data_IF_624757127670
#
_entry.id   IF_624757127670
#
_cell.length_a   1.000
_cell.length_b   1.000
_cell.length_c   1.000
_cell.angle_alpha   90.00
_cell.angle_beta   90.00
_cell.angle_gamma   90.00
#
_symmetry.space_group_name_H-M   'P 1'
#
loop_
_entity.id
_entity.type
_entity.pdbx_description
1 polymer ?
#
# COMPACT_ATOMS: atom_id res chain seq x y z
N UNK A 1 -7.15 -21.02 18.67
CA UNK A 1 -7.12 -19.67 19.01
C UNK A 1 -5.88 -19.06 17.52
N UNK A 2 -6.46 -18.37 16.64
CA UNK A 2 -6.00 -18.03 15.34
C UNK A 2 -5.17 -17.18 15.79
N UNK A 3 -3.63 -17.25 16.10
CA UNK A 3 -2.29 -16.76 16.23
C UNK A 3 -1.97 -16.18 15.30
N UNK A 4 -2.61 -15.39 14.27
CA UNK A 4 -2.32 -15.04 13.10
C UNK A 4 -1.54 -13.49 13.14
N UNK A 5 0.05 -13.47 12.97
CA UNK A 5 0.18 -12.24 13.05
C UNK A 5 -0.55 -11.17 12.40
N UNK A 6 -1.03 -11.07 11.37
CA UNK A 6 -1.90 -10.15 10.58
C UNK A 6 -3.20 -10.74 10.07
N UNK A 7 -4.33 -10.16 10.24
CA UNK A 7 -5.70 -10.51 10.02
C UNK A 7 -5.87 -10.31 8.49
N UNK A 8 -6.80 -10.54 7.76
CA UNK A 8 -7.63 -9.40 6.69
C UNK A 8 -7.99 -8.51 7.04
N UNK A 9 -8.19 -7.71 6.55
CA UNK A 9 -8.71 -5.78 7.15
C UNK A 9 -10.36 -6.29 7.15
N UNK A 10 -10.65 -7.18 6.48
CA UNK A 10 -12.53 -7.18 6.75
C UNK A 10 -12.61 -8.13 8.05
N UNK A 11 -11.94 -8.87 8.45
CA UNK A 11 -11.91 -9.30 9.82
C UNK A 11 -11.59 -8.23 10.80
N UNK A 12 -10.07 -7.65 11.07
CA UNK A 12 -9.33 -6.84 11.80
C UNK A 12 -10.65 -5.37 11.96
N UNK A 13 -11.60 -5.04 10.92
CA UNK A 13 -12.22 -4.16 10.64
C UNK A 13 -13.65 -4.70 10.99
N UNK A 14 -13.93 -5.59 11.33
CA UNK A 14 -15.22 -6.03 11.38
C UNK A 14 -16.29 -5.32 11.57
N UNK A 15 -16.19 -4.95 13.15
CA UNK A 15 -17.01 -4.04 13.52
C UNK A 15 -17.68 -2.97 13.15
N UNK A 16 -16.41 -2.17 12.33
CA UNK A 16 -16.96 -1.24 12.05
C UNK A 16 -17.70 -1.42 10.00
N UNK A 17 -16.98 -1.97 9.55
CA UNK A 17 -17.93 -3.08 8.48
C UNK A 17 -19.04 -3.36 8.85
N UNK A 18 -19.64 -3.91 9.80
CA UNK A 18 -20.89 -4.44 10.20
C UNK A 18 -21.61 -3.24 10.59
N UNK A 19 -21.21 -2.47 11.37
CA UNK A 19 -21.81 -0.86 11.94
C UNK A 19 -22.45 -0.02 10.78
N UNK A 20 -21.36 -0.17 9.79
CA UNK A 20 -21.79 -0.05 8.22
C UNK A 20 -22.73 0.02 7.44
N UNK A 21 -22.57 -1.15 7.11
CA UNK A 21 -23.45 -2.00 6.75
C UNK A 21 -25.06 -2.11 7.07
N UNK A 22 -25.09 -2.22 8.65
CA UNK A 22 -26.22 -2.46 9.34
C UNK A 22 -27.26 -1.29 9.24
N UNK A 23 -26.64 0.09 8.94
CA UNK A 23 -26.98 1.56 8.60
C UNK A 23 -27.32 1.87 7.58
N UNK A 24 -26.43 1.10 6.31
CA UNK A 24 -26.32 1.70 4.99
C UNK A 24 -27.74 0.89 3.75
N UNK A 25 -29.09 2.06 4.18
CA UNK A 25 -30.00 2.11 3.12
C UNK A 25 -30.17 2.57 1.79
N UNK A 26 -28.72 2.29 1.12
CA UNK A 26 -28.74 2.88 -0.11
C UNK A 26 -28.36 1.80 -0.87
N UNK A 27 -28.74 2.45 -2.36
CA UNK A 27 -28.62 1.74 -3.83
C UNK A 27 -27.25 0.97 -3.89
N UNK A 28 -27.06 -0.33 -3.71
CA UNK A 28 -25.26 -1.53 -3.93
C UNK A 28 -25.66 -1.61 -5.38
N UNK A 29 -24.49 -1.37 -5.90
CA UNK A 29 -24.04 -1.99 -6.83
C UNK A 29 -24.28 -3.15 -7.21
N UNK A 30 -23.90 -3.84 -7.72
CA UNK A 30 -24.32 -5.55 -8.16
C UNK A 30 -23.12 -6.07 -6.81
N UNK A 31 -23.54 -7.19 -6.51
CA UNK A 31 -22.05 -7.91 -5.49
C UNK A 31 -21.60 -6.91 -4.31
N UNK A 32 -22.04 -5.61 -4.17
CA UNK A 32 -21.40 -4.98 -3.55
C UNK A 32 -22.31 -4.90 -2.22
N UNK A 33 -21.29 -5.19 -0.51
CA UNK A 33 -21.66 -5.23 0.67
C UNK A 33 -22.15 -4.18 0.92
N UNK A 34 -21.44 -2.98 0.42
CA UNK A 34 -21.21 -1.77 1.06
C UNK A 34 -22.30 -0.37 -0.12
N UNK A 35 -23.12 0.61 -0.17
CA UNK A 35 -22.72 1.51 -0.67
C UNK A 35 -21.44 2.18 -1.37
N UNK A 36 -21.45 2.92 -2.51
CA UNK A 36 -20.47 3.74 -2.14
C UNK A 36 -20.32 5.05 -1.76
N UNK A 37 -21.18 5.39 -0.86
CA UNK A 37 -21.05 6.39 0.23
C UNK A 37 -20.83 5.72 1.28
N UNK A 38 -21.78 4.50 2.02
CA UNK A 38 -20.81 3.72 3.70
C UNK A 38 -18.98 3.11 2.94
N UNK A 39 -18.59 2.95 1.73
CA UNK A 39 -17.26 2.35 1.02
C UNK A 39 -16.45 3.57 1.59
N UNK A 40 -17.24 5.14 1.20
CA UNK A 40 -15.87 6.31 1.09
C UNK A 40 -16.33 6.60 2.77
N UNK A 41 -17.07 6.42 3.42
CA UNK A 41 -17.19 6.63 4.63
C UNK A 41 -16.41 5.53 5.65
N UNK A 42 -16.11 4.21 5.23
CA UNK A 42 -14.56 3.66 5.48
C UNK A 42 -13.53 3.98 5.59
N UNK A 43 -13.37 4.27 4.39
CA UNK A 43 -11.83 4.84 3.96
C UNK A 43 -11.88 6.14 4.66
N UNK A 44 -12.54 7.01 4.58
CA UNK A 44 -12.27 8.27 4.78
C UNK A 44 -12.60 9.03 6.59
N UNK A 45 -12.97 7.74 7.48
CA UNK A 45 -13.76 7.99 8.52
C UNK A 45 -14.81 8.37 8.82
N UNK A 46 -15.44 8.72 9.94
CA UNK A 46 -16.75 9.37 9.90
C UNK A 46 -17.57 8.72 11.41
N UNK A 47 -19.07 8.36 10.88
CA UNK A 47 -19.95 7.37 11.54
C UNK A 47 -20.79 6.90 10.74
N UNK A 48 -20.87 5.83 11.50
CA UNK A 48 -22.12 4.85 11.13
C UNK A 48 -23.58 5.75 11.31
N UNK A 49 -24.52 4.55 10.86
CA UNK A 49 -25.57 5.24 10.86
C UNK A 49 -26.26 5.14 12.04
N UNK A 50 -25.57 4.42 12.79
CA UNK A 50 -26.03 4.09 14.55
C UNK A 50 -25.08 4.49 16.10
N UNK A 51 -23.94 5.55 15.49
CA UNK A 51 -23.29 6.57 15.61
C UNK A 51 -21.87 6.00 15.79
N UNK A 52 -21.78 4.54 15.39
CA UNK A 52 -20.52 3.90 15.87
C UNK A 52 -19.24 4.82 15.00
N UNK A 53 -18.03 5.60 15.47
CA UNK A 53 -17.53 6.26 14.81
C UNK A 53 -16.13 4.92 13.91
N UNK A 54 -16.14 5.66 12.99
CA UNK A 54 -15.61 5.10 11.60
C UNK A 54 -13.57 5.46 11.37
N UNK A 55 -13.55 4.49 12.17
CA UNK A 55 -11.86 5.22 11.12
C UNK A 55 -11.09 5.56 10.73
N UNK A 56 -10.60 6.50 10.56
CA UNK A 56 -9.84 6.77 9.00
C UNK A 56 -8.93 5.55 8.57
N UNK A 57 -8.91 4.74 7.43
CA UNK A 57 -7.98 4.26 6.59
C UNK A 57 -7.09 5.11 4.95
N UNK A 58 -7.71 5.98 4.85
CA UNK A 58 -6.70 6.86 3.80
C UNK A 58 -6.86 8.32 4.49
N UNK A 59 -6.05 8.96 4.42
CA UNK A 59 -5.53 10.48 4.85
C UNK A 59 -5.46 11.31 4.35
N UNK A 60 -6.03 11.99 3.24
CA UNK A 60 -5.80 13.22 2.03
C UNK A 60 -6.95 13.34 1.21
N UNK A 61 -7.12 13.91 0.21
CA UNK A 61 -7.85 14.13 -0.38
C UNK A 61 -9.20 13.06 -1.19
N UNK A 62 -10.68 13.82 -0.59
CA UNK A 62 -11.70 13.04 -0.31
C UNK A 62 -12.09 12.51 -2.04
N UNK A 63 -11.84 13.69 -2.92
CA UNK A 63 -12.10 13.48 -4.61
C UNK A 63 -11.71 11.84 -5.23
N UNK A 64 -10.24 11.89 -4.23
CA UNK A 64 -9.45 10.96 -5.04
C UNK A 64 -10.04 9.59 -4.49
N UNK A 65 -10.93 9.18 -3.26
CA UNK A 65 -11.45 8.10 -3.24
C UNK A 65 -12.95 8.16 -3.85
N UNK A 66 -13.26 9.13 -3.88
CA UNK A 66 -14.59 9.20 -4.50
C UNK A 66 -14.39 8.61 -6.01
N UNK A 67 -13.42 9.31 -6.76
CA UNK A 67 -12.97 8.53 -8.20
C UNK A 67 -12.85 7.52 -7.79
N UNK A 68 -12.41 6.55 -7.01
CA UNK A 68 -11.71 4.89 -7.02
C UNK A 68 -12.69 4.19 -6.85
N UNK A 69 -13.85 4.66 -5.61
CA UNK A 69 -14.99 3.96 -5.25
C UNK A 69 -16.30 4.63 -6.79
N UNK A 70 -15.75 5.34 -7.47
CA UNK A 70 -17.22 5.54 -9.10
C UNK A 70 -16.32 4.61 -9.77
N UNK A 71 -15.18 4.62 -9.47
CA UNK A 71 -14.64 3.32 -10.96
C UNK A 71 -15.17 2.30 -11.04
N UNK A 72 -14.89 1.87 -9.77
CA UNK A 72 -15.26 0.45 -8.93
C UNK A 72 -16.79 -0.04 -9.34
N UNK A 73 -17.73 0.95 -9.30
CA UNK A 73 -18.86 0.82 -9.44
C UNK A 73 -19.60 0.45 -10.78
N UNK A 74 -18.33 0.91 -11.90
CA UNK A 74 -18.56 0.62 -12.92
C UNK A 74 -17.66 -0.50 -13.68
N UNK A 75 -17.95 -1.00 -15.28
CA UNK A 75 -17.09 -2.26 -15.09
C UNK A 75 -15.22 -1.67 -15.68
N UNK A 76 -15.11 -0.64 -15.32
CA UNK A 76 -13.82 0.16 -15.42
C UNK A 76 -12.73 -0.65 -14.61
N UNK A 77 -11.74 -1.06 -14.61
CA UNK A 77 -10.51 -0.96 -13.74
C UNK A 77 -9.70 -0.10 -13.41
N UNK A 78 -9.28 -0.18 -11.84
CA UNK A 78 -9.36 0.70 -11.03
C UNK A 78 -7.46 0.40 -10.88
N UNK A 79 -7.08 1.37 -11.38
CA UNK A 79 -5.05 1.77 -11.14
C UNK A 79 -4.52 2.87 -10.41
N UNK A 80 -4.18 2.29 -9.15
CA UNK A 80 -3.61 3.36 -7.73
C UNK A 80 -2.27 3.25 -8.47
N UNK A 81 -1.66 4.55 -8.84
CA UNK A 81 -0.42 4.89 -9.11
C UNK A 81 -0.01 6.21 -8.26
N UNK A 82 1.47 5.87 -8.14
CA UNK A 82 2.27 7.11 -7.19
C UNK A 82 3.67 6.19 -6.62
N UNK A 83 4.33 7.15 -5.89
CA UNK A 83 5.73 6.69 -5.27
C UNK A 83 5.50 5.47 -4.19
N UNK A 84 6.96 4.84 -3.75
CA UNK A 84 6.14 4.33 -2.82
C UNK A 84 5.98 4.95 -1.59
N UNK A 85 5.42 3.93 -0.46
CA UNK A 85 4.79 4.63 0.63
C UNK A 85 3.44 5.52 0.52
N UNK A 86 2.32 5.95 -0.66
CA UNK A 86 1.52 6.80 -0.93
C UNK A 86 0.38 5.79 -0.56
N UNK A 87 0.59 4.60 0.12
CA UNK A 87 -0.92 3.84 0.70
C UNK A 87 -1.39 3.01 -0.09
N UNK A 88 -0.99 2.80 -1.58
CA UNK A 88 -2.02 1.82 -2.49
C UNK A 88 -2.18 0.69 -2.62
N UNK A 89 -1.65 -0.25 -1.86
CA UNK A 89 -1.75 -1.46 -1.64
C UNK A 89 -2.89 -1.63 -0.35
N UNK A 90 -2.45 -0.64 0.77
CA UNK A 90 -3.41 -0.32 1.84
C UNK A 90 -5.33 0.04 1.20
N UNK A 91 -5.29 0.89 0.24
CA UNK A 91 -6.62 1.52 -0.13
C UNK A 91 -6.94 0.09 -0.79
N UNK A 92 -6.22 -0.38 -1.54
CA UNK A 92 -6.35 -1.57 -2.74
C UNK A 92 -7.03 -2.38 -1.87
N UNK A 93 -6.81 -3.11 -0.38
CA UNK A 93 -6.85 -4.28 0.55
C UNK A 93 -8.20 -3.21 1.15
N UNK A 94 -8.78 -2.12 1.59
CA UNK A 94 -9.56 -1.70 2.17
C UNK A 94 -10.89 -1.83 1.40
N UNK A 95 -10.68 -1.60 -0.46
CA UNK A 95 -11.87 -1.34 -1.01
C UNK A 95 -12.53 -2.50 -1.30
N UNK A 96 -11.52 -3.71 -1.27
CA UNK A 96 -12.03 -4.92 -2.06
C UNK A 96 -12.52 -5.41 -0.23
N UNK A 97 -12.37 -5.16 0.70
CA UNK A 97 -13.00 -5.94 2.07
C UNK A 97 -14.36 -4.97 1.93
N UNK A 98 -14.20 -3.72 2.04
CA UNK A 98 -15.17 -3.17 1.95
C UNK A 98 -16.53 -3.42 0.90
N UNK A 99 -16.20 -3.53 0.01
CA UNK A 99 -16.94 -3.87 -1.42
C UNK A 99 -17.20 -5.31 -1.37
N UNK A 100 -16.53 -5.75 -1.36
CA UNK A 100 -16.92 -8.02 -1.38
C UNK A 100 -16.74 -8.16 -0.09
N UNK A 101 -16.56 -7.68 0.86
CA UNK A 101 -16.22 -8.58 1.96
C UNK A 101 -14.86 -9.65 2.14
N UNK A 102 -13.90 -9.46 1.41
CA UNK A 102 -12.74 -10.29 0.86
C UNK A 102 -11.95 -9.85 0.01
N UNK A 103 -10.70 -9.69 0.86
CA UNK A 103 -9.18 -8.66 0.35
C UNK A 103 -8.38 -9.91 -0.24
N UNK A 104 -8.76 -10.70 0.06
CA UNK A 104 -7.62 -11.71 -0.22
C UNK A 104 -7.06 -12.79 -1.44
N UNK A 105 -8.34 -12.29 -2.55
CA UNK A 105 -7.55 -12.49 -3.79
C UNK A 105 -6.76 -11.58 -4.44
N UNK A 106 -5.57 -11.79 -4.03
CA UNK A 106 -4.31 -11.13 -4.46
C UNK A 106 -3.46 -11.58 -5.15
N UNK A 107 -2.81 -11.24 -6.35
CA UNK A 107 -1.91 -11.47 -6.90
C UNK A 107 -0.81 -10.17 -7.09
N UNK A 108 0.97 -10.67 -6.41
CA UNK A 108 1.38 -10.15 -6.23
C UNK A 108 3.08 -10.15 -7.43
N UNK A 109 2.93 -8.93 -8.29
CA UNK A 109 3.61 -9.02 -9.63
C UNK A 109 4.89 -8.95 -9.18
N UNK A 110 5.50 -9.63 -9.46
CA UNK A 110 7.05 -9.52 -9.67
C UNK A 110 8.08 -9.95 -11.15
N UNK A 111 8.89 -9.48 -11.22
CA UNK A 111 9.84 -9.70 -12.51
C UNK A 111 9.89 -11.80 -13.07
N UNK A 112 9.62 -11.84 -12.11
CA UNK A 112 9.38 -13.69 -12.08
C UNK A 112 7.97 -14.05 -12.75
N UNK A 113 7.10 -13.14 -11.97
CA UNK A 113 5.56 -13.52 -12.42
C UNK A 113 5.07 -13.71 -14.43
N UNK A 114 4.71 -15.11 -14.16
CA UNK A 114 4.30 -15.78 -15.48
C UNK A 114 2.71 -15.42 -15.70
N UNK A 115 2.52 -15.86 -17.10
CA UNK A 115 1.08 -16.17 -17.69
C UNK A 115 0.12 -17.19 -16.73
N UNK A 116 0.63 -18.23 -16.40
CA UNK A 116 0.28 -18.99 -15.57
C UNK A 116 -0.13 -18.77 -14.33
N UNK A 117 0.37 -17.47 -13.29
CA UNK A 117 0.43 -17.32 -12.06
C UNK A 117 -0.90 -16.17 -12.38
N UNK A 118 -0.67 -15.55 -13.52
CA UNK A 118 -2.38 -14.79 -13.53
C UNK A 118 -3.21 -15.60 -14.04
N UNK A 119 -3.48 -16.15 -15.29
CA UNK A 119 -4.63 -16.56 -15.82
C UNK A 119 -5.51 -17.92 -15.12
N UNK A 120 -4.26 -19.04 -15.17
CA UNK A 120 -4.84 -20.55 -14.72
C UNK A 120 -3.34 -21.12 -15.05
N UNK A 121 -2.75 -22.21 -13.72
CA UNK A 121 -1.76 -22.83 -14.23
C UNK A 121 -2.23 -24.38 -14.22
N UNK A 122 -1.59 -25.53 -14.66
CA UNK A 122 -1.78 -26.51 -14.84
C UNK A 122 -1.22 -27.52 -13.36
N UNK A 123 -1.89 -28.33 -12.83
CA UNK A 123 -1.61 -30.00 -12.09
C UNK A 123 -1.02 -31.03 -13.59
N UNK A 124 0.57 -30.80 -13.47
CA UNK A 124 1.19 -31.87 -14.50
C UNK A 124 0.79 -32.78 -14.29
N UNK A 125 0.86 -33.75 -12.91
CA UNK A 125 0.60 -34.72 -12.26
C UNK A 125 -1.38 -35.54 -12.96
N UNK A 126 -1.78 -34.48 -12.85
CA UNK A 126 -3.09 -34.84 -13.69
C UNK A 126 -3.52 -34.73 -15.34
N UNK A 127 -2.65 -33.55 -15.61
CA UNK A 127 -1.86 -33.43 -17.42
C UNK A 127 -1.51 -34.59 -17.53
N UNK A 128 -0.53 -35.19 -17.43
CA UNK A 128 0.36 -36.12 -17.61
C UNK A 128 -0.98 -37.30 -17.57
N UNK A 129 -1.54 -37.96 -16.71
CA UNK A 129 -2.43 -38.94 -16.59
C UNK A 129 -3.76 -38.78 -17.08
N UNK A 130 -4.16 -37.95 -17.23
CA UNK A 130 -5.68 -37.30 -18.13
C UNK A 130 -5.82 -36.36 -19.40
N UNK A 131 -4.76 -36.08 -20.09
CA UNK A 131 -5.20 -35.01 -20.66
C UNK A 131 -5.14 -33.55 -20.11
N UNK A 132 -5.37 -32.74 -20.48
CA UNK A 132 -6.61 -31.35 -20.78
C UNK A 132 -7.49 -31.55 -20.07
N UNK A 133 -7.46 -31.01 -19.13
CA UNK A 133 -9.17 -31.43 -18.46
C UNK A 133 -9.44 -30.29 -17.54
N UNK A 134 -10.60 -29.91 -17.05
CA UNK A 134 -11.16 -29.04 -15.79
C UNK A 134 -10.48 -29.67 -14.67
N UNK A 135 -10.35 -30.87 -14.66
CA UNK A 135 -9.37 -31.46 -13.34
C UNK A 135 -8.07 -30.88 -13.15
N UNK A 136 -7.45 -30.95 -13.94
CA UNK A 136 -5.91 -30.77 -14.14
C UNK A 136 -5.66 -29.52 -14.12
N UNK A 137 -7.12 -27.95 -14.57
CA UNK A 137 -6.74 -26.75 -13.99
C UNK A 137 -6.40 -26.28 -12.88
N UNK A 138 -5.55 -25.59 -12.60
CA UNK A 138 -5.39 -24.67 -11.21
C UNK A 138 -5.58 -23.38 -11.35
N UNK A 139 -6.80 -23.22 -10.33
CA UNK A 139 -7.31 -21.66 -11.30
C UNK A 139 -6.59 -20.68 -9.68
N UNK A 140 -6.17 -19.48 -10.35
CA UNK A 140 -5.45 -18.46 -10.21
C UNK A 140 -6.51 -17.68 -9.29
N UNK A 141 -6.30 -16.58 -8.59
CA UNK A 141 -6.98 -15.13 -7.64
C UNK A 141 -7.72 -14.73 -8.50
N UNK A 142 -7.30 -14.37 -9.60
CA UNK A 142 -7.88 -13.72 -11.15
C UNK A 142 -8.84 -14.35 -11.89
N UNK A 143 -8.95 -15.92 -11.66
CA UNK A 143 -9.76 -16.75 -12.19
C UNK A 143 -10.79 -17.23 -11.19
N UNK A 144 -10.17 -17.20 -9.92
CA UNK A 144 -11.35 -17.24 -8.61
C UNK A 144 -12.38 -15.54 -8.51
N UNK A 145 -11.91 -14.96 -9.15
CA UNK A 145 -12.76 -13.48 -9.07
C UNK A 145 -13.34 -13.31 -9.95
N UNK A 146 -13.28 -13.91 -11.31
CA UNK A 146 -14.05 -13.90 -12.54
C UNK A 146 -15.20 -15.03 -12.13
N UNK A 147 -14.78 -16.32 -11.53
CA UNK A 147 -16.15 -16.89 -11.36
C UNK A 147 -16.94 -16.92 -9.85
N UNK A 148 -16.44 -15.98 -9.04
CA UNK A 148 -17.01 -15.60 -7.72
C UNK A 148 -17.79 -14.12 -8.24
N UNK A 149 -17.36 -13.71 -9.18
CA UNK A 149 -18.11 -11.82 -9.21
C UNK A 149 -17.44 -11.25 -8.16
N UNK A 150 -15.99 -11.46 -7.72
CA UNK A 150 -15.56 -10.51 -6.90
C UNK A 150 -14.23 -9.11 -7.48
N UNK A 151 -13.48 -8.77 -6.49
CA UNK A 151 -12.45 -7.97 -6.59
C UNK A 151 -11.11 -8.68 -6.98
N UNK A 152 -10.21 -8.94 -8.27
CA UNK A 152 -9.15 -8.93 -7.92
C UNK A 152 -7.85 -7.93 -7.53
N UNK A 153 -6.96 -8.32 -6.64
CA UNK A 153 -5.74 -7.03 -6.44
C UNK A 153 -4.64 -7.82 -7.31
N UNK A 154 -4.58 -6.47 -8.22
CA UNK A 154 -2.77 -7.00 -9.01
C UNK A 154 -2.01 -6.27 -8.10
N UNK A 155 -1.06 -6.30 -7.29
CA UNK A 155 -0.32 -5.78 -6.35
C UNK A 155 1.06 -5.27 -7.26
N UNK A 156 1.78 -4.13 -7.72
CA UNK A 156 2.78 -3.76 -8.21
C UNK A 156 2.82 -4.56 -9.96
N UNK A 157 2.03 -4.34 -10.38
CA UNK A 157 1.54 -4.56 -11.81
C UNK A 157 2.36 -4.04 -12.69
N UNK A 158 3.72 -3.32 -12.50
CA UNK A 158 4.55 -2.69 -13.38
C UNK A 158 6.09 -3.70 -13.08
N UNK A 159 5.76 -4.30 -11.88
CA UNK A 159 6.99 -5.27 -12.27
C UNK A 159 6.88 -6.53 -13.01
N UNK A 160 6.23 -6.77 -13.44
CA UNK A 160 5.79 -8.03 -14.30
C UNK A 160 6.02 -8.27 -15.97
N UNK A 161 6.59 -8.33 -16.66
CA UNK A 161 7.21 -8.03 -17.94
C UNK A 161 5.34 -8.14 -18.74
N UNK A 162 6.46 -6.95 -19.54
CA UNK A 162 4.87 -6.15 -21.01
C UNK A 162 4.25 -7.47 -21.42
N UNK A 163 4.81 -8.34 -21.68
CA UNK A 163 4.31 -9.53 -22.28
C UNK A 163 3.00 -9.74 -21.17
N UNK A 164 3.49 -10.21 -20.02
CA UNK A 164 2.69 -11.05 -19.22
C UNK A 164 1.55 -9.53 -19.05
N UNK A 165 1.76 -9.10 -18.87
CA UNK A 165 0.48 -7.59 -18.44
C UNK A 165 -0.34 -7.72 -19.57
N UNK A 166 -0.17 -7.60 -21.16
CA UNK A 166 -0.54 -7.65 -22.30
C UNK A 166 -1.94 -8.75 -21.75
N UNK A 167 -1.57 -9.98 -21.55
CA UNK A 167 -2.55 -11.11 -21.17
C UNK A 167 -3.84 -10.63 -20.80
N UNK A 168 -3.87 -9.29 -19.30
CA UNK A 168 -4.69 -8.93 -19.13
C UNK A 168 -5.69 -8.12 -19.80
N UNK A 169 -5.46 -7.78 -21.55
CA UNK A 169 -6.53 -7.10 -22.10
C UNK A 169 -7.79 -7.91 -22.52
N UNK A 170 -7.70 -9.17 -22.94
CA UNK A 170 -9.15 -9.37 -22.98
C UNK A 170 -10.11 -9.52 -21.33
N UNK A 171 -9.20 -9.98 -20.49
CA UNK A 171 -10.24 -10.09 -19.36
C UNK A 171 -10.72 -8.76 -18.89
N UNK A 172 -10.01 -7.39 -19.39
CA UNK A 172 -10.31 -5.92 -18.90
C UNK A 172 -11.26 -5.65 -19.86
N UNK A 173 -11.22 -5.97 -21.15
CA UNK A 173 -12.37 -6.05 -22.14
C UNK A 173 -13.42 -6.40 -21.85
N UNK A 174 -13.12 -7.54 -22.43
CA UNK A 174 -14.25 -8.78 -22.27
C UNK A 174 -15.08 -9.43 -21.68
N UNK A 175 -14.41 -9.08 -20.77
CA UNK A 175 -14.48 -10.10 -18.97
C UNK A 175 -14.31 -11.22 -19.17
N UNK A 176 -13.64 -11.60 -20.69
CA UNK A 176 -13.79 -13.48 -20.56
C UNK A 176 -12.25 -13.49 -20.86
N UNK A 177 -11.87 -14.71 -20.11
CA UNK A 177 -11.12 -15.71 -20.26
C UNK A 177 -11.06 -16.67 -21.07
N UNK A 178 -10.06 -16.71 -22.54
CA UNK A 178 -10.28 -18.35 -22.89
C UNK A 178 -9.30 -19.27 -22.14
N UNK A 179 -9.58 -20.28 -22.42
CA UNK A 179 -8.66 -21.64 -22.28
C UNK A 179 -8.85 -22.10 -23.83
N UNK A 180 -7.49 -21.90 -24.71
CA UNK A 180 -7.45 -22.40 -25.73
C UNK A 180 -7.22 -24.10 -25.64
N UNK A 181 -6.74 -24.82 -24.88
CA UNK A 181 -6.82 -26.33 -24.61
C UNK A 181 -7.66 -27.11 -24.72
N UNK A 182 -8.81 -26.19 -23.54
CA UNK A 182 -10.20 -27.19 -23.43
C UNK A 182 -11.19 -26.60 -24.61
N UNK A 183 -10.78 -25.71 -25.16
CA UNK A 183 -11.62 -25.11 -25.73
C UNK A 183 -12.80 -24.50 -25.78
N UNK A 184 -12.71 -23.65 -24.52
CA UNK A 184 -13.58 -23.03 -23.76
C UNK A 184 -13.41 -21.99 -23.17
N UNK A 185 -13.92 -21.54 -22.73
CA UNK A 185 -14.11 -19.74 -21.91
C UNK A 185 -14.48 -19.58 -20.96
N UNK A 186 -14.14 -18.73 -19.85
CA UNK A 186 -14.22 -18.41 -18.73
C UNK A 186 -14.70 -16.96 -19.14
N UNK A 187 -16.10 -16.96 -18.51
CA UNK A 187 -16.81 -15.60 -18.23
C UNK A 187 -16.72 -15.03 -17.30
N UNK A 188 -16.62 -13.93 -16.79
CA UNK A 188 -16.66 -13.08 -15.34
C UNK A 188 -17.65 -13.23 -14.82
N UNK A 189 -18.38 -13.10 -13.53
CA UNK A 189 -19.62 -12.75 -13.52
C UNK A 189 -20.24 -11.22 -12.97
N UNK A 190 -21.51 -11.12 -12.70
CA UNK A 190 -21.51 -9.88 -12.51
C UNK A 190 -21.00 -9.56 -11.04
N UNK A 191 -20.36 -8.47 -10.98
CA UNK A 191 -19.72 -7.89 -9.71
C UNK A 191 -18.10 -7.93 -10.11
N UNK A 192 -17.37 -8.77 -11.51
CA UNK A 192 -15.74 -9.10 -11.16
C UNK A 192 -15.23 -7.41 -11.51
N UNK A 193 -14.16 -6.67 -10.72
CA UNK A 193 -13.61 -5.88 -11.19
C UNK A 193 -11.99 -6.03 -10.70
N UNK A 194 -11.12 -5.37 -11.28
CA UNK A 194 -9.65 -5.15 -11.13
C UNK A 194 -9.11 -4.22 -10.32
N UNK A 195 -8.52 -4.15 -9.49
CA UNK A 195 -7.51 -3.17 -8.70
C UNK A 195 -6.28 -3.43 -8.57
N UNK A 196 -5.30 -2.41 -9.60
CA UNK A 196 -3.80 -2.75 -9.66
C UNK A 196 -3.32 -1.87 -9.11
N UNK A 197 -2.16 -2.56 -8.51
CA UNK A 197 -1.44 -0.87 -8.40
C UNK A 197 0.23 -0.86 -8.79
N UNK A 198 0.75 0.14 -9.01
CA UNK A 198 2.06 0.65 -9.77
C UNK A 198 2.73 1.48 -9.13
N UNK A 199 3.97 1.27 -9.40
CA UNK A 199 5.07 2.58 -8.93
C UNK A 199 5.76 3.79 -10.11
N UNK A 200 5.10 4.53 -9.96
CA UNK A 200 5.40 5.95 -10.75
C UNK A 200 6.61 6.15 -11.00
N UNK A 201 7.72 6.00 -10.56
CA UNK A 201 9.50 6.65 -10.13
C UNK A 201 10.31 5.99 -10.14
N UNK A 202 9.99 4.44 -9.83
CA UNK A 202 11.18 2.99 -9.21
C UNK A 202 11.92 2.72 -10.60
N UNK A 203 13.39 2.38 -10.34
CA UNK A 203 13.84 1.98 -11.24
C UNK A 203 13.70 0.53 -11.52
N UNK A 204 13.80 0.00 -12.85
CA UNK A 204 13.59 -1.31 -13.40
C UNK A 204 12.16 -2.03 -12.95
N UNK A 205 11.25 -1.21 -13.36
CA UNK A 205 9.80 -1.20 -13.86
C UNK A 205 9.40 -1.11 -15.22
N UNK A 206 8.74 -2.18 -15.69
CA UNK A 206 8.00 -2.07 -16.82
C UNK A 206 7.10 -1.24 -17.39
N UNK A 207 6.81 -0.32 -18.37
CA UNK A 207 5.59 0.44 -18.52
C UNK A 207 4.58 0.07 -19.11
N UNK A 208 3.51 0.28 -18.44
CA UNK A 208 2.06 -0.26 -19.32
C UNK A 208 1.72 0.17 -20.43
N UNK A 209 1.86 -0.68 -21.43
CA UNK A 209 1.07 -0.96 -23.10
C UNK A 209 -0.10 0.15 -22.73
N UNK A 210 0.03 1.35 -23.98
CA UNK A 210 -0.94 1.96 -24.14
C UNK A 210 -2.59 2.05 -24.64
N UNK A 211 -2.53 0.11 -24.60
CA UNK A 211 -3.78 -0.49 -24.71
C UNK A 211 -4.06 -0.78 -23.23
N UNK A 212 -3.53 -1.17 -22.21
CA UNK A 212 -3.98 -1.35 -21.20
C UNK A 212 -3.56 -0.29 -20.48
N UNK A 213 -3.58 0.66 -20.40
CA UNK A 213 -3.34 2.39 -19.57
C UNK A 213 -5.14 2.51 -20.13
N UNK A 214 -5.44 2.55 -21.16
CA UNK A 214 -6.52 2.84 -21.68
C UNK A 214 -7.76 2.14 -21.10
N UNK A 215 -7.76 0.44 -19.95
CA UNK A 215 -8.30 -0.17 -19.79
C UNK A 215 -8.94 0.11 -18.06
N UNK A 216 -7.53 1.05 -17.68
CA UNK A 216 -7.66 1.23 -16.09
C UNK A 216 -8.06 3.08 -16.25
N UNK A 217 -8.77 3.37 -15.17
CA UNK A 217 -9.05 4.42 -14.89
C UNK A 217 -7.54 4.36 -13.92
N UNK A 218 -6.95 5.69 -13.64
CA UNK A 218 -5.73 6.08 -13.28
C UNK A 218 -6.09 6.78 -12.17
N UNK A 219 -6.56 6.60 -11.01
CA UNK A 219 -5.56 7.34 -9.26
C UNK A 219 -4.71 7.80 -8.83
N UNK A 220 -4.32 8.87 -8.72
CA UNK A 220 -2.65 9.35 -8.62
C UNK A 220 -3.08 9.86 -7.15
N UNK A 221 -1.93 8.41 -6.45
CA UNK A 221 -1.92 8.78 -4.65
C UNK A 221 -0.67 9.67 -4.60
N UNK A 222 -1.19 11.05 -4.05
CA UNK A 222 0.06 11.52 -3.66
C UNK A 222 0.75 11.37 -2.21
N UNK A 223 1.92 11.86 -2.21
CA UNK A 223 2.17 11.91 -0.81
C UNK A 223 1.40 12.73 0.18
N UNK A 224 1.38 12.84 1.66
CA UNK A 224 1.14 13.81 2.49
C UNK A 224 1.68 15.28 1.98
N UNK A 225 0.45 16.35 1.75
CA UNK A 225 1.18 17.63 1.96
C UNK A 225 1.48 18.58 2.69
N UNK A 226 0.44 17.96 4.12
CA UNK A 226 0.66 18.55 5.33
C UNK A 226 1.51 17.76 6.04
N UNK A 227 2.67 18.24 6.88
CA UNK A 227 3.34 17.71 8.28
C UNK A 227 2.42 17.02 9.31
N UNK A 228 1.05 17.74 9.51
CA UNK A 228 0.80 17.06 10.87
C UNK A 228 -0.40 15.76 10.03
N UNK A 229 -0.88 15.63 9.12
CA UNK A 229 -1.47 14.59 8.22
C UNK A 229 -0.55 14.03 8.64
N UNK A 230 0.85 13.94 7.90
CA UNK A 230 2.01 12.83 7.63
C UNK A 230 2.30 12.30 9.23
N UNK A 231 2.47 13.45 10.15
CA UNK A 231 2.69 13.00 11.37
C UNK A 231 1.40 11.92 11.86
N UNK A 232 0.05 12.22 11.63
CA UNK A 232 -0.74 11.55 12.02
C UNK A 232 -1.02 10.11 11.37
N UNK A 233 -0.95 10.01 10.48
CA UNK A 233 -0.59 8.76 9.70
C UNK A 233 0.42 7.81 10.58
N UNK A 234 1.77 8.45 10.94
CA UNK A 234 2.78 7.70 11.05
C UNK A 234 2.11 7.30 12.49
N UNK A 235 1.93 8.32 13.25
CA UNK A 235 1.35 7.58 14.84
C UNK A 235 0.48 6.77 14.75
N UNK A 236 -0.54 6.38 14.12
CA UNK A 236 -1.36 6.18 13.82
C UNK A 236 -0.88 4.63 14.13
N UNK A 237 -0.19 4.73 12.81
CA UNK A 237 0.58 3.36 12.43
C UNK A 237 1.19 2.52 13.11
N UNK A 238 2.65 3.21 13.91
CA UNK A 238 3.48 3.05 14.85
C UNK A 238 2.55 2.65 16.08
N UNK A 239 1.26 3.17 16.70
CA UNK A 239 0.96 2.69 17.58
C UNK A 239 -0.34 1.48 17.24
N UNK A 240 -0.68 1.26 16.35
CA UNK A 240 -1.07 -0.27 15.97
C UNK A 240 -0.21 -1.09 15.50
N UNK A 241 1.03 -1.23 15.24
CA UNK A 241 2.03 -2.05 15.02
C UNK A 241 2.44 -2.08 16.22
N UNK A 242 3.04 -1.42 17.18
CA UNK A 242 3.73 -1.22 18.57
C UNK A 242 2.86 -2.18 19.31
N UNK A 243 1.38 -2.15 19.37
CA UNK A 243 0.55 -3.01 20.35
C UNK A 243 0.34 -3.99 19.54
N UNK A 244 0.52 -4.11 18.31
CA UNK A 244 0.38 -5.70 17.61
C UNK A 244 1.87 -7.10 17.60
N UNK A 245 3.03 -6.03 18.68
CA UNK A 245 4.33 -6.54 18.95
C UNK A 245 4.53 -6.44 20.38
N UNK A 246 3.37 -5.82 21.24
CA UNK A 246 3.58 -5.82 22.67
C UNK A 246 4.87 -4.59 23.25
N UNK A 247 5.02 -3.75 22.20
CA UNK A 247 6.14 -2.64 22.10
C UNK A 247 5.61 -1.96 23.29
N UNK A 248 6.18 -1.36 24.31
CA UNK A 248 5.77 -0.10 25.40
C UNK A 248 6.11 1.19 24.17
N UNK A 249 5.12 1.98 24.10
CA UNK A 249 5.15 3.45 23.34
C UNK A 249 5.17 4.20 24.24
N UNK A 250 6.80 5.03 24.44
CA UNK A 250 7.08 6.60 25.07
C UNK A 250 6.59 7.29 24.77
N UNK A 251 5.99 7.93 25.79
CA UNK A 251 5.55 9.19 25.94
C UNK A 251 6.52 10.30 24.67
N UNK A 252 7.45 10.72 24.75
CA UNK A 252 7.86 11.21 23.52
C UNK A 252 7.81 10.45 22.37
N UNK A 253 7.20 9.61 21.63
CA UNK A 253 7.21 9.51 20.54
C UNK A 253 6.58 10.05 19.61
N UNK A 254 5.70 10.74 19.57
CA UNK A 254 5.56 11.95 18.79
C UNK A 254 5.82 12.84 18.17
N UNK A 255 6.79 13.61 19.34
CA UNK A 255 8.17 14.24 19.13
C UNK A 255 8.91 13.84 18.50
N UNK A 256 9.69 12.47 18.31
CA UNK A 256 10.77 12.07 17.56
C UNK A 256 10.34 11.32 15.96
N UNK A 257 8.61 11.08 15.99
CA UNK A 257 8.21 11.26 14.50
C UNK A 257 8.52 12.40 13.94
N UNK A 258 7.77 13.72 14.62
CA UNK A 258 8.02 14.86 14.09
C UNK A 258 9.02 15.11 13.50
N UNK A 259 10.15 14.60 14.12
CA UNK A 259 11.78 14.64 14.25
C UNK A 259 12.36 14.00 12.91
N UNK A 260 11.99 12.69 12.98
CA UNK A 260 12.40 11.79 11.54
C UNK A 260 11.48 12.15 10.53
N UNK A 261 10.05 12.45 10.58
CA UNK A 261 9.40 13.26 9.46
C UNK A 261 10.36 14.93 8.83
N UNK A 262 10.52 15.51 9.54
CA UNK A 262 11.52 16.75 9.49
C UNK A 262 12.66 16.28 8.38
N UNK A 263 13.29 15.52 9.38
CA UNK A 263 14.73 14.75 8.14
C UNK A 263 14.01 14.26 6.95
N UNK A 264 13.35 13.58 6.81
CA UNK A 264 12.58 12.83 5.69
C UNK A 264 12.37 13.80 4.24
N UNK A 265 11.40 15.04 5.24
CA UNK A 265 10.39 15.91 4.05
C UNK A 265 11.52 17.23 3.53
N UNK A 266 12.77 17.36 4.26
CA UNK A 266 13.57 18.18 3.99
C UNK A 266 14.72 17.80 2.69
N UNK A 267 14.72 16.38 3.05
CA UNK A 267 15.66 15.20 2.27
C UNK A 267 14.98 15.27 0.83
N UNK A 268 13.71 15.01 0.68
CA UNK A 268 12.86 14.36 -0.54
C UNK A 268 12.29 15.59 -0.96
N UNK A 269 12.39 16.81 -0.31
CA UNK A 269 11.97 18.09 -0.95
C UNK A 269 12.97 18.83 -1.69
N UNK A 270 14.62 18.33 -0.77
CA UNK A 270 15.69 19.00 -1.78
C UNK A 270 15.75 20.66 -0.75
N UNK A 271 15.06 21.10 -0.31
CA UNK A 271 14.94 22.10 0.67
C UNK A 271 14.46 22.21 2.04
N UNK A 272 15.19 22.50 2.83
CA UNK A 272 14.71 23.38 4.05
C UNK A 272 13.08 23.26 4.50
N UNK A 273 12.85 23.12 5.37
CA UNK A 273 11.12 23.35 5.81
C UNK A 273 10.45 24.87 5.53
N UNK A 274 11.58 25.83 6.09
CA UNK A 274 11.60 27.01 5.69
C UNK A 274 12.15 27.94 4.21
N UNK A 275 12.24 26.93 3.17
CA UNK A 275 12.89 26.71 2.21
C UNK A 275 13.87 27.82 1.91
N UNK A 276 14.82 28.04 3.06
CA UNK A 276 16.24 28.97 2.70
C UNK A 276 17.54 28.04 1.96
N UNK A 277 17.33 27.34 2.71
CA UNK A 277 18.61 26.24 2.81
C UNK A 277 18.11 24.74 1.23
N UNK A 278 18.78 25.28 -0.43
CA UNK A 278 19.00 24.03 -1.24
C UNK A 278 19.74 23.18 -0.55
N UNK A 279 19.10 21.72 -0.55
CA UNK A 279 19.92 20.75 -0.37
C UNK A 279 19.72 19.64 -1.64
N UNK A 280 20.57 18.35 -1.34
CA UNK A 280 21.20 17.71 -2.34
C UNK A 280 19.64 16.40 -1.79
N UNK A 281 18.92 16.05 -2.82
CA UNK A 281 17.94 14.86 -2.62
C UNK A 281 18.75 13.47 -2.58
N UNK A 282 18.25 12.74 -1.67
CA UNK A 282 19.14 11.21 -2.13
C UNK A 282 18.16 10.19 -3.12
N UNK A 283 18.58 8.90 -3.41
CA UNK A 283 18.08 8.26 -4.61
C UNK A 283 16.75 8.00 -3.68
N UNK A 284 16.61 7.62 -2.87
CA UNK A 284 15.53 6.56 -1.86
C UNK A 284 14.31 7.84 -1.72
N UNK A 285 12.85 7.01 -1.99
CA UNK A 285 11.82 8.23 -1.27
C UNK A 285 11.76 8.68 -0.41
N UNK A 286 11.98 8.19 0.65
CA UNK A 286 11.97 8.97 1.80
C UNK A 286 10.18 8.84 2.55
N UNK A 287 9.86 7.81 2.04
CA UNK A 287 8.13 7.79 2.27
C UNK A 287 7.71 7.54 3.98
N UNK A 288 6.48 7.49 3.92
CA UNK A 288 5.94 7.90 4.92
C UNK A 288 5.80 5.92 5.71
N UNK A 289 6.07 5.15 4.72
CA UNK A 289 6.46 3.67 5.12
C UNK A 289 7.92 3.51 5.60
N UNK A 290 8.34 4.09 5.12
CA UNK A 290 10.41 4.07 5.54
C UNK A 290 10.08 4.86 7.10
N UNK A 291 9.77 6.01 7.25
CA UNK A 291 8.99 6.37 8.73
C UNK A 291 8.86 5.93 10.03
N UNK A 292 7.46 5.27 9.40
CA UNK A 292 6.85 4.27 9.77
C UNK A 292 7.91 2.97 10.83
N UNK A 293 8.60 2.48 9.30
CA UNK A 293 9.67 1.21 9.70
C UNK A 293 10.30 1.50 10.69
N UNK A 294 11.61 2.97 10.20
CA UNK A 294 12.53 3.64 11.19
C UNK A 294 11.51 3.68 12.92
N UNK A 295 10.36 3.84 12.96
CA UNK A 295 10.27 4.45 13.98
C UNK A 295 9.58 2.56 14.42
N UNK A 296 8.95 1.78 14.05
CA UNK A 296 8.61 0.57 14.78
C UNK A 296 10.19 0.22 15.09
N UNK A 297 11.36 0.29 13.96
CA UNK A 297 12.60 -0.21 14.33
C UNK A 297 13.22 0.33 15.98
N UNK A 298 13.57 1.47 15.93
CA UNK A 298 13.42 2.19 17.10
C UNK A 298 13.04 2.20 18.59
N UNK A 299 11.55 1.56 18.52
CA UNK A 299 10.79 1.67 19.54
C UNK A 299 11.06 -0.07 20.01
N UNK A 300 11.61 -0.90 19.28
CA UNK A 300 11.52 -2.09 19.38
C UNK A 300 13.68 -2.25 20.00
N UNK A 301 14.61 -1.36 19.95
CA UNK A 301 15.64 -1.03 20.33
C UNK A 301 15.40 -0.57 21.80
N UNK A 302 14.60 0.64 21.53
CA UNK A 302 14.61 1.30 22.90
C UNK A 302 13.86 0.49 23.74
N UNK A 303 12.70 -0.93 23.43
CA UNK A 303 12.22 -1.56 24.04
C UNK A 303 13.15 -2.35 24.76
N UNK A 304 14.14 -2.98 23.88
CA UNK A 304 14.73 -4.28 24.63
C UNK A 304 16.04 -4.15 24.47
N UNK A 305 16.91 -3.05 24.05
CA UNK A 305 18.58 -2.45 24.13
C UNK A 305 18.15 -1.09 25.31
N UNK A 306 17.85 -0.20 25.06
CA UNK A 306 18.25 1.20 25.51
C UNK A 306 17.01 1.47 26.29
N UNK A 307 16.90 0.37 27.72
CA UNK A 307 16.06 0.81 28.79
C UNK A 307 15.00 1.27 28.71
N UNK A 308 13.77 1.09 27.39
CA UNK A 308 12.67 2.48 27.29
C UNK A 308 12.82 3.25 26.56
N UNK A 309 13.86 3.54 26.67
CA UNK A 309 14.34 5.37 26.18
C UNK A 309 14.27 5.17 24.22
N UNK A 310 13.41 5.85 24.15
CA UNK A 310 13.47 5.90 22.66
C UNK A 310 13.98 7.68 22.35
N UNK A 311 14.89 7.69 21.24
CA UNK A 311 16.07 8.65 20.84
C UNK A 311 16.97 8.93 19.75
N UNK A 312 17.67 9.86 19.72
CA UNK A 312 18.20 9.74 18.66
C UNK A 312 19.16 8.97 18.90
N UNK A 313 20.01 8.13 19.80
CA UNK A 313 20.43 7.17 19.35
C UNK A 313 20.47 5.29 19.04
N UNK A 314 19.02 4.90 19.33
CA UNK A 314 18.21 3.98 18.74
C UNK A 314 17.89 4.47 17.73
N UNK A 315 17.81 5.40 17.05
CA UNK A 315 16.98 5.66 15.43
C UNK A 315 18.19 6.18 14.67
N UNK A 316 19.22 6.27 14.91
CA UNK A 316 20.16 6.53 13.97
C UNK A 316 20.86 5.53 13.03
N UNK A 317 20.88 4.53 13.52
CA UNK A 317 20.94 3.17 12.42
C UNK A 317 19.54 3.29 11.55
N UNK A 318 18.92 3.10 12.15
CA UNK A 318 17.65 3.12 10.98
C UNK A 318 17.15 4.11 10.10
N UNK A 319 17.60 5.29 10.46
CA UNK A 319 17.53 6.59 9.91
C UNK A 319 18.88 6.59 9.11
N UNK A 320 19.58 6.11 8.86
CA UNK A 320 21.11 5.92 8.27
C UNK A 320 20.36 4.85 6.84
N UNK A 321 20.23 3.77 7.42
CA UNK A 321 19.62 3.01 6.69
C UNK A 321 18.01 3.09 5.59
N UNK A 322 17.47 3.96 6.35
CA UNK A 322 16.63 4.62 5.27
C UNK A 322 16.85 5.53 4.46
N UNK A 323 17.93 6.37 4.75
CA UNK A 323 18.27 7.66 3.71
C UNK A 323 19.31 7.10 3.27
N UNK A 324 20.42 6.19 3.41
CA UNK A 324 21.54 5.82 2.32
C UNK A 324 21.27 4.54 1.54
N UNK A 325 20.49 4.33 0.51
CA UNK A 325 20.73 3.05 -0.05
C UNK A 325 21.71 3.18 -0.94
N UNK A 326 22.51 4.44 -1.80
CA UNK A 326 23.55 4.56 -2.28
C UNK A 326 24.92 4.64 -1.06
N UNK A 327 25.95 3.79 -0.96
CA UNK A 327 26.24 4.05 0.21
C UNK A 327 27.44 5.44 -0.13
N UNK A 328 27.67 6.06 -1.61
CA UNK A 328 28.55 6.82 -1.33
C UNK A 328 27.67 8.40 -1.79
N UNK A 329 26.90 7.96 -2.86
CA UNK A 329 26.08 9.37 -2.97
C UNK A 329 25.40 10.08 -2.32
N UNK A 330 24.27 8.68 -1.73
CA UNK A 330 23.82 9.18 -0.30
C UNK A 330 23.79 9.35 0.82
N UNK A 331 25.14 8.64 1.15
CA UNK A 331 25.61 9.00 2.21
C UNK A 331 26.42 10.79 2.29
N UNK A 332 27.04 11.25 0.94
CA UNK A 332 27.47 12.53 0.75
C UNK A 332 26.20 13.66 0.86
N UNK A 333 25.39 13.17 0.62
CA UNK A 333 24.20 13.79 0.58
C UNK A 333 23.93 13.54 2.01
N UNK A 334 23.68 12.62 2.85
CA UNK A 334 23.55 12.81 4.50
C UNK A 334 24.44 13.72 4.91
N UNK A 335 26.05 13.36 5.03
CA UNK A 335 26.73 14.61 5.52
C UNK A 335 26.40 15.98 5.27
N UNK A 336 25.87 16.78 4.07
CA UNK A 336 26.18 17.70 3.68
C UNK A 336 25.07 18.31 4.53
N UNK A 337 23.80 17.77 4.81
CA UNK A 337 22.44 17.66 5.48
C UNK A 337 22.91 18.13 6.92
N UNK A 338 23.88 17.75 7.71
CA UNK A 338 24.26 16.87 8.95
C UNK A 338 25.25 18.55 9.29
N UNK A 339 25.95 18.54 8.42
CA UNK A 339 26.69 20.10 8.60
C UNK A 339 26.18 21.16 8.41
N UNK A 340 25.51 21.70 7.28
CA UNK A 340 24.91 22.62 6.83
C UNK A 340 23.25 22.85 7.68
N UNK A 341 22.37 21.71 8.06
CA UNK A 341 21.12 21.98 8.85
C UNK A 341 20.95 21.87 9.99
N UNK A 342 21.34 20.47 10.48
CA UNK A 342 21.40 19.05 11.76
C UNK A 342 22.62 20.57 12.67
N UNK A 343 23.29 20.78 12.13
CA UNK A 343 24.43 21.26 13.51
C UNK A 343 24.01 22.49 13.67
N UNK A 344 23.44 23.28 12.57
CA UNK A 344 22.34 24.59 13.42
C UNK A 344 21.41 24.73 14.32
N UNK A 345 21.05 23.74 14.41
CA UNK A 345 19.40 22.77 15.15
C UNK A 345 19.50 22.75 16.80
N UNK A 346 19.53 23.84 17.48
CA UNK A 346 20.01 22.76 18.96
C UNK A 346 18.86 21.76 19.38
N UNK A 347 17.89 21.51 18.81
CA UNK A 347 16.71 20.81 18.97
C UNK A 347 17.54 19.23 18.59
N UNK A 348 17.98 19.28 17.30
CA UNK A 348 18.07 17.74 16.67
C UNK A 348 20.06 17.86 17.64
N UNK A 349 20.53 18.59 18.37
CA UNK A 349 22.13 18.08 18.50
C UNK A 349 22.47 16.64 18.95
N UNK A 350 21.35 15.96 19.53
CA UNK A 350 21.62 14.71 19.73
C UNK A 350 21.38 13.92 18.55
N UNK A 351 20.75 14.40 17.59
CA UNK A 351 20.50 13.19 15.88
C UNK A 351 21.94 13.66 15.56
N UNK A 352 22.27 14.99 15.04
CA UNK A 352 23.51 15.38 14.48
C UNK A 352 24.55 14.48 15.13
N UNK A 353 24.83 14.38 16.33
CA UNK A 353 25.88 13.29 16.68
C UNK A 353 25.42 11.88 16.46
N UNK A 354 24.54 11.84 17.08
CA UNK A 354 24.16 10.22 16.59
C UNK A 354 24.31 9.26 15.31
N UNK A 355 23.60 10.66 13.86
CA UNK A 355 23.75 10.37 12.57
C UNK A 355 25.52 10.21 12.35
N UNK A 356 26.30 11.26 12.42
CA UNK A 356 27.63 11.11 12.35
C UNK A 356 28.08 9.96 13.40
N UNK A 357 27.92 9.38 14.07
CA UNK A 357 28.71 8.25 14.65
C UNK A 357 28.34 6.77 13.66
N UNK A 358 27.51 7.05 13.15
CA UNK A 358 26.54 5.91 12.33
C UNK A 358 26.94 5.64 10.86
N UNK A 359 27.49 6.62 10.20
CA UNK A 359 28.11 7.12 8.86
C UNK A 359 29.17 6.84 8.75
#
# INVERSE_FOLDING_TARGET
MNAAIRLPVEQAYASELQALASGDDRQKPAGWSLSPQAVLTYLLGGKAGDGTPVTPKYVGRRRLMETAVATLATDRALLLLGVPGTAKSWVSEHLAAAIMGDSTLIVQCTAGTDENQIRYGWNYAQLLAKGPSQEALVPTPLYRAMQTGKLCRLEELTRMGSDVQDTLITVLSEKMMPIPELNTSIYAQRGFNIIATANSRDKGVNELSSALKRRFNVVVLPLPEDMAEEVAIVSKRVDEMAGGLDLPVPKNVGDEIARVLTIFRELRAGATADGKVTLKTPSGSLSTAEAIATMVGGLSQAAWFDSGKLGAEGLAASLVGAIVKDPVQDKAVLEEYLETVLKKRPDYAGYYAALNAAI
#
